data_IF_598497978372
#
_entry.id   IF_598497978372
#
_cell.length_a   1.000
_cell.length_b   1.000
_cell.length_c   1.000
_cell.angle_alpha   90.00
_cell.angle_beta   90.00
_cell.angle_gamma   90.00
#
_symmetry.space_group_name_H-M   'P 1'
#
loop_
_entity.id
_entity.type
_entity.pdbx_description
1 polymer ?
#
# COMPACT_ATOMS: atom_id res chain seq x y z
N UNK A 1 -18.94 38.97 18.22
CA UNK A 1 -18.21 37.56 17.88
C UNK A 1 -17.69 37.08 16.37
N UNK A 2 -16.41 37.11 16.55
CA UNK A 2 -15.39 36.82 15.75
C UNK A 2 -15.71 35.54 14.68
N UNK A 3 -15.81 36.40 12.92
CA UNK A 3 -16.00 35.52 12.15
C UNK A 3 -14.98 34.54 11.80
N UNK A 4 -14.90 33.12 12.54
CA UNK A 4 -14.19 32.18 12.39
C UNK A 4 -14.60 31.78 11.14
N UNK A 5 -13.17 31.98 10.06
CA UNK A 5 -12.81 31.72 8.48
C UNK A 5 -13.66 29.91 9.00
N UNK A 6 -13.29 29.17 9.46
CA UNK A 6 -13.73 27.87 9.42
C UNK A 6 -15.06 27.66 9.51
N UNK A 7 -15.79 28.57 10.58
CA UNK A 7 -17.33 28.56 10.10
C UNK A 7 -18.14 29.06 9.26
N UNK A 8 -17.26 29.95 8.09
CA UNK A 8 -17.74 30.27 6.79
C UNK A 8 -17.31 29.25 5.94
N UNK A 9 -16.35 28.52 6.29
CA UNK A 9 -16.17 27.10 4.82
C UNK A 9 -17.37 25.85 5.55
N UNK A 10 -17.71 25.82 6.80
CA UNK A 10 -19.02 24.88 6.87
C UNK A 10 -19.55 25.16 5.97
N UNK A 11 -19.93 26.33 6.15
CA UNK A 11 -21.56 26.87 5.58
C UNK A 11 -21.17 26.49 4.12
N UNK A 12 -20.54 27.05 3.88
CA UNK A 12 -19.93 26.82 2.57
C UNK A 12 -20.26 25.55 1.57
N UNK A 13 -20.05 24.71 3.02
CA UNK A 13 -19.91 22.75 2.71
C UNK A 13 -18.09 22.59 2.47
N UNK A 14 -17.23 23.36 2.57
CA UNK A 14 -16.13 23.34 2.69
C UNK A 14 -15.55 22.61 4.14
N UNK A 15 -15.97 21.61 4.73
CA UNK A 15 -15.91 20.78 5.64
C UNK A 15 -15.03 19.34 5.38
N UNK A 16 -14.17 18.74 6.56
CA UNK A 16 -13.49 18.02 5.95
C UNK A 16 -14.44 16.61 5.97
N UNK A 17 -15.75 16.69 6.53
CA UNK A 17 -16.79 15.80 6.44
C UNK A 17 -17.50 15.46 4.91
N UNK A 18 -17.44 16.31 4.32
CA UNK A 18 -17.84 15.98 2.42
C UNK A 18 -16.72 16.31 1.47
N UNK A 19 -15.67 16.16 2.03
CA UNK A 19 -14.73 15.93 1.08
C UNK A 19 -14.78 14.57 0.25
N UNK A 20 -14.33 14.99 -1.04
CA UNK A 20 -14.58 13.59 -1.79
C UNK A 20 -13.29 12.51 -2.07
N UNK A 21 -12.41 12.94 -1.01
CA UNK A 21 -11.21 12.18 -0.47
C UNK A 21 -10.77 12.28 0.15
N UNK A 22 -10.35 11.02 1.88
CA UNK A 22 -9.97 11.18 2.72
C UNK A 22 -8.89 10.13 2.91
N UNK A 23 -8.18 10.49 3.94
CA UNK A 23 -7.04 9.36 4.10
C UNK A 23 -7.01 9.26 5.28
N UNK A 24 -6.50 7.93 6.04
CA UNK A 24 -6.30 7.33 6.92
C UNK A 24 -5.45 6.77 7.47
N UNK A 25 -4.44 7.27 8.42
CA UNK A 25 -3.12 6.57 8.39
C UNK A 25 -3.01 5.90 9.76
N UNK A 26 -2.62 4.32 9.82
CA UNK A 26 -2.10 3.71 11.05
C UNK A 26 -1.25 4.35 11.59
N UNK A 27 -0.90 6.02 11.74
CA UNK A 27 -0.18 6.44 12.58
C UNK A 27 -0.96 7.58 12.81
N UNK A 28 -2.14 7.66 14.18
CA UNK A 28 -2.99 8.37 14.10
C UNK A 28 -2.82 9.98 14.87
N UNK A 29 -1.32 10.08 14.74
CA UNK A 29 -1.10 11.91 15.14
C UNK A 29 -1.20 12.28 13.68
N UNK A 30 -0.67 11.58 12.30
CA UNK A 30 -0.97 12.24 11.43
C UNK A 30 -1.90 12.90 10.67
N UNK A 31 -3.77 11.84 10.93
CA UNK A 31 -4.52 11.83 10.89
C UNK A 31 -5.52 13.51 11.46
N UNK A 32 -4.54 14.28 12.27
CA UNK A 32 -5.11 15.47 12.69
C UNK A 32 -4.58 16.26 12.34
N UNK A 33 -3.18 15.94 11.11
CA UNK A 33 -1.80 17.21 10.95
C UNK A 33 -2.01 16.50 9.26
N UNK A 34 -2.31 15.75 8.87
CA UNK A 34 -2.51 15.90 7.32
C UNK A 34 -3.46 15.50 6.40
N UNK A 35 -3.52 16.07 5.39
CA UNK A 35 -4.65 16.25 4.99
C UNK A 35 -4.74 15.59 3.07
N UNK A 36 -5.28 14.85 2.97
CA UNK A 36 -4.93 14.64 1.33
C UNK A 36 -5.64 15.85 0.48
N UNK A 37 -4.73 16.26 -0.51
CA UNK A 37 -5.28 17.20 -1.74
C UNK A 37 -5.37 16.51 -3.05
N UNK A 38 -4.34 15.60 -3.06
CA UNK A 38 -4.78 14.60 -4.77
C UNK A 38 -4.04 13.16 -4.70
N UNK A 39 -4.09 12.17 -5.22
CA UNK A 39 -3.90 11.10 -5.21
C UNK A 39 -4.21 10.50 -6.50
N UNK A 40 -2.71 10.68 -6.88
CA UNK A 40 -2.48 10.06 -9.03
C UNK A 40 -1.39 8.62 -8.88
N UNK A 41 -2.09 7.33 -9.76
CA UNK A 41 -1.41 5.99 -9.44
C UNK A 41 -1.44 5.05 -10.14
N UNK A 42 -1.51 4.33 -10.10
CA UNK A 42 -0.90 3.11 -11.41
C UNK A 42 -1.26 1.44 -10.35
N UNK A 43 -2.26 0.78 -10.91
CA UNK A 43 -2.74 -0.61 -10.05
C UNK A 43 -3.01 -1.33 -11.67
N UNK A 44 -1.97 -2.44 -11.76
CA UNK A 44 -1.78 -3.47 -12.53
C UNK A 44 -1.66 -4.93 -12.41
N UNK A 45 -2.47 -5.37 -13.28
CA UNK A 45 -2.50 -6.94 -13.23
C UNK A 45 -0.77 -7.27 -13.36
N UNK A 46 -0.30 -8.30 -12.21
CA UNK A 46 1.27 -8.81 -11.97
C UNK A 46 2.09 -7.75 -12.31
N UNK A 47 1.76 -6.38 -11.86
CA UNK A 47 2.84 -5.06 -11.63
C UNK A 47 2.53 -4.65 -9.80
N UNK A 48 1.37 -4.93 -9.26
CA UNK A 48 0.74 -4.19 -7.91
C UNK A 48 0.16 -2.68 -8.16
N UNK A 49 0.07 -2.09 -6.80
CA UNK A 49 -0.39 -1.01 -6.72
C UNK A 49 1.04 0.08 -6.33
N UNK A 50 1.06 1.02 -7.53
CA UNK A 50 1.56 2.60 -6.79
C UNK A 50 1.37 3.62 -6.87
N UNK A 51 0.73 4.50 -5.79
CA UNK A 51 0.54 5.97 -6.40
C UNK A 51 1.37 7.46 -5.54
N UNK A 52 0.94 7.85 -5.80
CA UNK A 52 1.30 9.26 -5.43
C UNK A 52 -0.08 9.83 -4.40
N UNK A 53 0.68 10.70 -3.31
CA UNK A 53 0.14 11.29 -2.60
C UNK A 53 0.43 12.86 -2.20
N UNK A 54 -0.32 13.83 -2.58
CA UNK A 54 0.12 14.72 -2.40
C UNK A 54 -0.77 15.48 -1.39
N UNK A 55 -0.01 15.46 -0.13
CA UNK A 55 -1.02 16.12 1.20
C UNK A 55 -0.50 17.32 1.42
N UNK A 56 -1.47 18.48 2.52
CA UNK A 56 -1.07 19.58 3.08
C UNK A 56 -1.11 19.26 4.33
N UNK A 57 -0.38 19.98 5.04
CA UNK A 57 -0.51 20.02 6.60
C UNK A 57 0.15 21.55 6.95
N UNK A 58 -0.72 22.09 8.08
CA UNK A 58 -0.60 23.56 8.58
C UNK A 58 0.89 23.10 9.57
N UNK A 59 1.75 21.87 9.72
CA UNK A 59 2.98 21.33 10.29
C UNK A 59 3.93 21.59 9.53
N UNK A 60 4.81 22.13 9.50
CA UNK A 60 5.92 22.20 8.38
C UNK A 60 7.10 21.38 9.41
N UNK A 61 6.62 21.28 10.72
CA UNK A 61 7.70 20.24 11.13
C UNK A 61 7.68 18.94 11.08
N UNK A 62 6.81 18.20 10.86
CA UNK A 62 6.43 16.29 10.98
C UNK A 62 7.82 16.21 10.45
N UNK A 63 7.96 15.21 10.97
CA UNK A 63 9.37 14.47 10.60
C UNK A 63 8.94 13.34 9.55
N UNK A 64 9.91 12.97 8.13
CA UNK A 64 9.61 12.24 6.98
C UNK A 64 9.46 10.67 7.57
N UNK A 65 10.17 10.55 8.89
CA UNK A 65 10.61 8.49 8.90
C UNK A 65 9.25 8.53 9.68
N UNK A 66 8.37 9.75 10.43
CA UNK A 66 6.87 9.21 10.91
C UNK A 66 5.85 9.13 9.70
N UNK A 67 6.42 8.85 8.61
CA UNK A 67 5.38 8.45 7.47
C UNK A 67 5.96 7.51 6.77
N UNK A 68 7.42 7.31 6.90
CA UNK A 68 7.83 5.72 6.26
C UNK A 68 7.34 4.23 6.82
N UNK A 69 6.67 3.80 6.45
CA UNK A 69 5.95 2.28 6.60
C UNK A 69 5.24 2.51 7.43
N UNK A 70 4.42 3.23 7.30
CA UNK A 70 2.83 3.49 7.89
C UNK A 70 1.79 2.96 6.64
N UNK A 71 0.87 1.63 7.22
CA UNK A 71 -0.16 1.64 6.60
C UNK A 71 -0.99 2.70 6.19
N UNK A 72 -1.31 3.10 4.81
CA UNK A 72 -2.58 4.26 4.65
C UNK A 72 -3.98 3.97 3.94
N UNK A 73 -4.91 3.94 4.14
CA UNK A 73 -6.01 4.04 3.39
C UNK A 73 -6.79 5.66 2.81
N UNK A 74 -6.48 5.50 1.22
CA UNK A 74 -7.41 6.13 0.97
C UNK A 74 -8.73 6.03 0.34
N UNK A 75 -9.65 6.51 1.20
CA UNK A 75 -11.53 6.58 0.64
C UNK A 75 -11.57 7.56 -0.46
N UNK A 76 -12.64 7.51 -1.49
CA UNK A 76 -12.91 7.96 -2.37
C UNK A 76 -14.18 7.97 -2.64
N UNK A 77 -15.30 8.99 -2.60
CA UNK A 77 -16.73 8.96 -2.57
C UNK A 77 -17.06 8.64 -4.20
N UNK A 78 -17.66 7.52 -4.64
CA UNK A 78 -18.12 7.15 -5.44
C UNK A 78 -19.47 7.55 -5.83
N UNK A 79 -19.85 7.60 -7.31
CA UNK A 79 -21.51 8.08 -7.54
C UNK A 79 -22.31 7.61 -6.86
N UNK A 80 -22.16 6.34 -6.38
CA UNK A 80 -23.17 5.84 -5.52
C UNK A 80 -23.19 6.49 -4.15
N UNK A 81 -22.04 7.03 -3.69
CA UNK A 81 -21.72 7.25 -2.06
C UNK A 81 -21.40 6.06 -1.44
N UNK A 82 -20.73 5.35 -1.98
CA UNK A 82 -20.08 3.77 -1.55
C UNK A 82 -18.43 4.76 -1.53
N UNK A 83 -17.49 4.03 -0.98
CA UNK A 83 -16.57 4.65 -0.58
C UNK A 83 -15.74 3.55 -1.26
N UNK A 84 -15.08 4.00 -2.33
CA UNK A 84 -13.95 3.01 -3.17
C UNK A 84 -12.46 3.43 -1.94
N UNK A 85 -11.94 2.33 -1.93
CA UNK A 85 -11.14 2.46 -0.77
C UNK A 85 -10.06 1.89 -1.80
N UNK A 86 -8.53 2.77 -1.67
CA UNK A 86 -6.95 2.10 -1.94
C UNK A 86 -6.36 2.15 -0.57
N UNK A 87 -5.46 0.99 -0.06
CA UNK A 87 -4.84 0.68 0.76
C UNK A 87 -2.94 0.41 -0.41
N UNK A 88 -2.48 1.09 0.98
CA UNK A 88 -1.37 0.75 0.60
C UNK A 88 -0.25 0.98 1.91
N UNK A 89 1.14 1.09 1.67
CA UNK A 89 2.26 1.33 2.70
C UNK A 89 3.06 2.57 2.00
N UNK A 90 3.34 3.27 2.90
CA UNK A 90 4.09 4.63 2.70
C UNK A 90 5.55 4.11 2.20
N UNK A 91 6.35 4.07 1.23
CA UNK A 91 7.34 3.80 0.78
C UNK A 91 8.75 4.90 0.92
N UNK A 92 8.24 6.08 -0.01
CA UNK A 92 8.84 7.10 0.52
C UNK A 92 8.18 8.19 0.75
N UNK A 93 8.55 9.67 1.51
CA UNK A 93 7.84 10.51 2.22
C UNK A 93 9.47 11.59 1.50
N UNK A 94 8.77 13.00 0.95
CA UNK A 94 9.21 13.75 0.52
C UNK A 94 8.57 15.27 1.13
N UNK A 95 9.41 16.25 1.57
CA UNK A 95 9.16 17.61 2.22
C UNK A 95 8.95 18.18 0.75
N UNK A 96 7.92 19.20 0.33
CA UNK A 96 7.58 20.07 -0.80
C UNK A 96 7.65 21.00 -0.49
N UNK A 97 6.86 22.08 -1.27
CA UNK A 97 7.17 24.10 -1.13
C UNK A 97 5.87 23.77 0.53
N UNK A 98 6.75 25.28 1.27
CA UNK A 98 5.91 25.62 2.44
C UNK A 98 6.04 27.01 2.11
N UNK A 99 4.57 28.03 2.40
CA UNK A 99 4.75 29.09 2.59
C UNK A 99 4.66 30.01 3.71
N UNK A 100 4.60 29.13 4.99
CA UNK A 100 4.58 29.12 6.17
C UNK A 100 2.88 28.92 6.76
N UNK A 101 2.17 28.70 5.92
CA UNK A 101 0.87 28.78 6.55
C UNK A 101 0.28 26.89 6.40
N UNK A 102 0.61 26.56 4.91
CA UNK A 102 0.48 25.26 4.49
C UNK A 102 2.13 24.68 4.12
N UNK A 103 2.18 23.70 4.15
CA UNK A 103 3.15 22.65 3.69
C UNK A 103 2.77 21.65 3.31
N UNK A 104 3.47 21.30 1.52
CA UNK A 104 3.05 20.08 0.92
C UNK A 104 4.51 18.75 1.43
N UNK A 105 3.21 18.19 2.01
CA UNK A 105 3.84 16.50 1.83
C UNK A 105 4.01 16.07 0.70
N UNK A 106 4.81 14.93 -0.32
CA UNK A 106 4.41 14.07 -0.72
C UNK A 106 4.90 12.63 -0.53
N UNK A 107 4.00 12.30 -0.71
CA UNK A 107 4.24 10.31 -0.40
C UNK A 107 3.61 9.24 -1.18
N UNK A 108 5.15 8.30 -1.30
CA UNK A 108 4.37 7.77 -2.42
C UNK A 108 3.85 6.20 -1.87
N UNK A 109 2.70 5.54 -1.96
CA UNK A 109 2.12 4.59 -0.96
C UNK A 109 2.41 3.42 -2.61
N UNK A 110 2.77 2.02 -2.20
CA UNK A 110 2.71 0.73 -2.66
C UNK A 110 2.09 0.02 -1.97
N UNK A 111 1.88 -1.40 -2.40
CA UNK A 111 1.37 -2.09 -2.12
C UNK A 111 2.30 -3.27 -1.16
N UNK A 112 2.11 -4.07 0.04
CA UNK A 112 3.12 -4.87 0.37
C UNK A 112 3.87 -5.84 -0.29
N UNK A 113 3.26 -6.17 -1.50
CA UNK A 113 4.51 -6.81 -2.35
C UNK A 113 6.06 -6.37 -2.39
N UNK A 114 5.75 -4.91 -2.08
CA UNK A 114 6.94 -4.02 -2.26
C UNK A 114 7.94 -4.58 -1.03
N UNK A 115 7.46 -4.63 0.12
CA UNK A 115 8.94 -5.26 0.54
C UNK A 115 9.35 -6.60 0.24
N UNK A 116 9.20 -7.36 -0.87
CA UNK A 116 9.67 -8.79 -1.29
C UNK A 116 10.92 -8.34 -2.32
N UNK A 117 10.90 -6.88 -2.52
CA UNK A 117 12.37 -6.25 -3.30
C UNK A 117 13.03 -6.15 -2.24
N UNK A 118 13.41 -6.09 -1.25
CA UNK A 118 14.14 -5.66 -0.16
C UNK A 118 14.75 -6.54 0.49
N UNK A 119 14.60 -7.82 0.05
CA UNK A 119 15.35 -8.90 0.06
C UNK A 119 15.68 -9.67 -1.02
N UNK A 120 17.25 -10.41 -0.81
CA UNK A 120 17.54 -10.83 -1.59
C UNK A 120 18.38 -12.02 -1.20
N UNK A 121 18.49 -13.34 -1.88
CA UNK A 121 18.77 -14.71 -1.14
C UNK A 121 18.92 -15.66 -2.21
N UNK A 122 19.72 -16.31 -1.42
CA UNK A 122 20.20 -17.85 -2.84
C UNK A 122 19.47 -18.77 -1.66
N UNK A 123 18.78 -19.86 -2.31
CA UNK A 123 18.23 -21.59 -1.85
C UNK A 123 17.62 -22.37 -2.22
N UNK A 124 17.93 -22.95 -2.13
CA UNK A 124 16.87 -24.43 -2.73
C UNK A 124 15.93 -24.73 -1.79
N UNK A 125 14.75 -24.95 -3.04
CA UNK A 125 13.87 -25.95 -2.59
C UNK A 125 13.23 -27.15 -3.69
N UNK A 126 13.57 -28.20 -2.51
CA UNK A 126 13.18 -29.55 -2.82
C UNK A 126 12.44 -30.34 -2.76
N UNK A 127 11.52 -31.37 -4.02
CA UNK A 127 10.47 -31.59 -3.83
C UNK A 127 8.96 -30.59 -3.58
N UNK A 128 8.94 -29.34 -4.15
CA UNK A 128 7.72 -28.45 -4.09
C UNK A 128 6.92 -28.30 -5.62
N UNK A 129 6.14 -27.60 -5.22
CA UNK A 129 5.48 -27.11 -6.58
C UNK A 129 5.62 -25.23 -6.42
N UNK A 130 5.12 -24.18 -7.11
CA UNK A 130 5.55 -23.38 -7.23
C UNK A 130 4.54 -22.50 -6.07
N UNK A 131 3.39 -23.06 -5.77
CA UNK A 131 2.06 -22.78 -5.12
C UNK A 131 2.57 -23.16 -3.56
N UNK A 132 3.36 -24.41 -3.30
CA UNK A 132 3.75 -24.35 -2.08
C UNK A 132 4.87 -23.63 -1.79
N UNK A 133 5.77 -23.24 -2.86
CA UNK A 133 6.65 -21.95 -2.36
C UNK A 133 6.57 -21.11 -2.34
N UNK A 134 5.38 -20.54 -3.12
CA UNK A 134 4.74 -18.98 -2.84
C UNK A 134 4.06 -19.12 -0.62
N UNK A 135 3.73 -19.87 -0.67
CA UNK A 135 2.96 -20.15 0.80
C UNK A 135 4.39 -20.09 1.40
N UNK A 136 5.23 -21.09 1.54
CA UNK A 136 6.81 -20.96 2.34
C UNK A 136 7.07 -19.69 2.63
N UNK A 137 7.40 -18.74 1.10
CA UNK A 137 8.12 -17.22 0.95
C UNK A 137 6.77 -16.04 2.00
N UNK A 138 5.64 -16.62 1.84
CA UNK A 138 4.72 -15.75 2.34
C UNK A 138 4.14 -16.02 3.70
N UNK A 139 4.35 -16.93 4.13
CA UNK A 139 4.36 -17.13 5.60
C UNK A 139 5.88 -16.54 6.47
N UNK A 140 7.06 -17.24 5.57
CA UNK A 140 8.18 -16.14 6.00
C UNK A 140 8.26 -14.87 6.40
N UNK A 141 7.84 -14.35 5.48
CA UNK A 141 7.13 -12.51 5.42
C UNK A 141 6.36 -12.46 6.56
N UNK A 142 5.09 -13.07 6.64
CA UNK A 142 4.07 -12.65 8.24
C UNK A 142 5.00 -12.78 8.97
N UNK A 143 6.10 -14.17 9.43
CA UNK A 143 6.32 -14.26 10.63
C UNK A 143 7.72 -12.70 11.01
N UNK A 144 8.48 -12.54 9.78
CA UNK A 144 9.59 -11.03 9.87
C UNK A 144 8.62 -10.24 10.36
N UNK A 145 7.76 -9.68 9.53
CA UNK A 145 7.23 -8.67 9.25
C UNK A 145 5.71 -8.72 10.05
N UNK A 146 5.49 -7.71 11.34
CA UNK A 146 4.30 -7.00 11.31
C UNK A 146 3.31 -6.64 10.57
N UNK A 147 4.22 -5.35 9.99
CA UNK A 147 3.81 -4.96 8.76
C UNK A 147 3.01 -5.33 7.46
N UNK A 148 3.55 -6.82 7.43
CA UNK A 148 3.38 -7.43 6.31
C UNK A 148 2.30 -8.09 6.44
N UNK A 149 2.26 -8.61 7.30
CA UNK A 149 1.63 -9.72 8.05
C UNK A 149 0.03 -9.00 8.30
N UNK A 150 -0.19 -7.89 8.61
CA UNK A 150 -1.77 -6.96 8.86
C UNK A 150 -2.00 -6.23 7.23
N UNK A 151 -1.06 -6.09 6.60
CA UNK A 151 -1.13 -5.33 4.85
C UNK A 151 -1.85 -6.45 3.64
N UNK A 152 -1.44 -8.15 3.94
CA UNK A 152 -2.03 -8.68 3.28
C UNK A 152 -1.79 -10.04 3.16
N UNK A 153 -2.93 -11.04 2.61
CA UNK A 153 -3.27 -12.15 2.67
C UNK A 153 -3.15 -12.76 1.66
N UNK A 154 -2.77 -14.50 1.13
CA UNK A 154 -2.43 -14.82 0.40
C UNK A 154 -3.96 -15.76 0.26
N UNK A 155 -4.51 -15.45 -1.25
CA UNK A 155 -5.51 -16.07 -1.52
C UNK A 155 -5.30 -16.85 -2.47
N UNK A 156 -5.38 -18.49 -2.80
CA UNK A 156 -5.18 -19.36 -3.44
C UNK A 156 -6.53 -19.98 -4.27
N UNK A 157 -7.30 -19.62 -3.81
CA UNK A 157 -9.02 -20.12 -4.24
C UNK A 157 -9.17 -19.36 -6.11
N UNK A 158 -8.14 -18.46 -6.35
CA UNK A 158 -8.80 -18.57 -7.65
C UNK A 158 -7.93 -19.58 -8.65
N UNK A 159 -6.96 -20.25 -8.24
CA UNK A 159 -5.98 -21.29 -8.88
C UNK A 159 -6.80 -22.75 -9.40
N UNK A 160 -6.82 -22.75 -10.50
CA UNK A 160 -7.88 -24.47 -10.40
C UNK A 160 -6.89 -25.43 -11.41
N UNK A 161 -5.59 -25.00 -11.56
CA UNK A 161 -4.71 -26.10 -12.66
C UNK A 161 -4.01 -26.68 -11.43
N UNK A 162 -3.45 -28.35 -11.95
CA UNK A 162 -2.77 -28.88 -10.98
C UNK A 162 -1.05 -28.38 -11.42
N UNK A 163 -0.31 -27.69 -10.25
CA UNK A 163 1.11 -27.28 -10.57
C UNK A 163 1.84 -29.04 -10.11
N UNK A 164 3.01 -28.82 -10.96
CA UNK A 164 3.89 -29.99 -10.84
C UNK A 164 4.68 -29.47 -9.73
N UNK A 165 4.81 -31.35 -8.96
CA UNK A 165 6.04 -30.53 -7.91
C UNK A 165 7.28 -30.90 -8.89
N UNK A 166 7.72 -29.88 -8.51
CA UNK A 166 9.45 -30.06 -9.09
C UNK A 166 10.17 -30.73 -7.87
N UNK A 167 11.61 -31.33 -8.22
CA UNK A 167 12.49 -31.65 -7.37
C UNK A 167 13.70 -31.21 -7.30
N UNK A 168 13.89 -30.08 -8.17
CA UNK A 168 14.79 -28.96 -7.76
C UNK A 168 13.99 -27.42 -7.75
N UNK A 169 14.27 -26.84 -7.25
CA UNK A 169 13.66 -25.23 -7.71
C UNK A 169 14.87 -24.29 -7.13
N UNK A 170 15.41 -23.60 -7.83
CA UNK A 170 16.52 -22.17 -7.19
C UNK A 170 16.08 -21.00 -7.38
N UNK A 171 16.35 -20.33 -6.15
CA UNK A 171 16.45 -18.80 -6.31
C UNK A 171 17.99 -18.61 -5.83
N UNK A 172 18.69 -17.82 -6.65
CA UNK A 172 19.73 -17.84 -6.94
C UNK A 172 19.99 -16.02 -7.49
N UNK A 173 20.55 -15.53 -6.29
CA UNK A 173 20.76 -13.95 -5.82
C UNK A 173 19.62 -13.31 -6.47
N UNK A 174 18.34 -13.35 -6.30
CA UNK A 174 17.53 -12.92 -6.91
C UNK A 174 16.90 -11.87 -5.64
N UNK A 175 16.24 -11.22 -5.78
CA UNK A 175 14.85 -10.63 -4.55
C UNK A 175 13.68 -11.73 -4.67
N UNK A 176 12.90 -12.00 -3.53
CA UNK A 176 11.83 -12.78 -3.29
C UNK A 176 10.68 -12.15 -4.13
N UNK A 177 10.96 -11.42 -5.18
CA UNK A 177 9.84 -10.66 -5.73
C UNK A 177 10.43 -11.53 -6.80
N UNK A 178 11.61 -11.29 -7.99
CA UNK A 178 11.80 -11.47 -9.19
C UNK A 178 11.35 -13.00 -9.14
N UNK A 179 12.18 -13.48 -7.92
CA UNK A 179 11.83 -14.62 -7.56
C UNK A 179 10.48 -15.45 -7.90
N UNK A 180 9.28 -15.06 -7.29
CA UNK A 180 8.22 -15.74 -7.42
C UNK A 180 7.77 -15.12 -8.71
N UNK A 181 7.59 -13.72 -9.39
CA UNK A 181 7.61 -13.37 -10.36
C UNK A 181 7.38 -14.32 -11.40
N UNK A 182 8.99 -14.63 -11.07
CA UNK A 182 9.57 -15.45 -12.38
C UNK A 182 8.81 -17.01 -12.35
N UNK A 183 8.83 -17.52 -11.61
CA UNK A 183 7.98 -18.76 -11.12
C UNK A 183 6.30 -18.79 -11.81
N UNK A 184 5.62 -17.72 -11.37
CA UNK A 184 4.34 -17.54 -11.47
C UNK A 184 4.26 -17.70 -13.11
N UNK A 185 4.83 -17.05 -13.52
CA UNK A 185 5.02 -16.69 -15.05
C UNK A 185 5.41 -17.95 -15.68
N UNK A 186 5.89 -18.49 -15.22
CA UNK A 186 6.38 -20.10 -15.86
C UNK A 186 5.33 -20.81 -16.04
N UNK A 187 4.66 -21.07 -14.86
CA UNK A 187 3.37 -21.84 -14.90
C UNK A 187 2.34 -20.89 -15.55
N UNK A 188 2.11 -19.60 -16.43
CA UNK A 188 0.96 -19.10 -16.80
C UNK A 188 0.23 -18.51 -15.22
N UNK A 189 0.69 -18.37 -14.23
CA UNK A 189 -0.30 -17.83 -13.07
C UNK A 189 -0.19 -16.42 -12.98
N UNK A 190 -1.68 -15.38 -12.65
CA UNK A 190 -1.07 -13.83 -12.82
C UNK A 190 -1.80 -13.82 -11.04
N UNK A 191 -0.88 -13.25 -10.76
CA UNK A 191 -1.63 -12.09 -9.94
C UNK A 191 -2.25 -10.45 -9.90
N UNK A 192 -2.79 -10.38 -8.65
CA UNK A 192 -3.48 -9.10 -8.85
C UNK A 192 -3.62 -8.92 -6.90
N UNK A 193 -3.51 -7.41 -6.90
CA UNK A 193 -3.61 -7.08 -5.37
C UNK A 193 -5.08 -6.65 -5.25
N UNK A 194 -6.24 -6.59 -4.03
CA UNK A 194 -7.14 -6.45 -3.92
C UNK A 194 -7.80 -6.12 -2.46
N UNK A 195 -8.60 -5.47 -2.59
CA UNK A 195 -8.58 -4.51 -1.62
C UNK A 195 -9.44 -6.05 -0.57
N UNK A 196 -9.04 -6.20 0.52
CA UNK A 196 -10.04 -6.77 1.29
C UNK A 196 -11.62 -6.13 1.95
N UNK A 197 -12.88 -6.52 2.11
CA UNK A 197 -13.82 -6.29 2.77
C UNK A 197 -13.52 -5.50 3.96
N UNK A 198 -12.32 -5.73 4.74
CA UNK A 198 -12.07 -5.66 6.12
C UNK A 198 -11.76 -4.47 6.49
N UNK A 199 -12.23 -3.52 7.36
CA UNK A 199 -11.88 -2.58 7.60
C UNK A 199 -10.42 -2.46 8.46
N UNK A 200 -9.52 -1.56 8.37
CA UNK A 200 -8.38 -1.09 9.31
C UNK A 200 -8.68 -1.54 10.55
#
# INVERSE_FOLDING_TARGET
>A
MLFNIFSVLEKIGLNAQKRAIHVQFSNELLNHQVFLQRIEGQHQLNGGLMAELICLSTNAQIALKQFIGVQVAVDQVADSGQLFRTTGIVTEASYGQSDGALTLYKLTIEDATNLWHKRRNSRVFMNKSIVEITEVLFKEWQEKSPLFAASLSLDLGGLSQNYDIRPFTMQHNESDYDFLTRLWRSEGVSWLIDESEGLF
#
